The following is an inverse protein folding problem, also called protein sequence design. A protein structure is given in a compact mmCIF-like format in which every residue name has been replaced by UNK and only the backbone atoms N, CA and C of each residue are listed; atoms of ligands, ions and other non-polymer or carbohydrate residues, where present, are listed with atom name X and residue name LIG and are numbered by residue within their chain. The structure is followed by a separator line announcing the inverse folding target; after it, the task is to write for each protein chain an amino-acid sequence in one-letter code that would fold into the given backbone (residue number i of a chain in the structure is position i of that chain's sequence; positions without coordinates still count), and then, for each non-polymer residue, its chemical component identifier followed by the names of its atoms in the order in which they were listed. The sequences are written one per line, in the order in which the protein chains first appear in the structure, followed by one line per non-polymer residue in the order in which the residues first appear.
data_IF_409119996122
#
_entry.id   IF_409119996122
#
_cell.length_a   1.000
_cell.length_b   1.000
_cell.length_c   1.000
_cell.angle_alpha   90.00
_cell.angle_beta   90.00
_cell.angle_gamma   90.00
#
_symmetry.space_group_name_H-M   'P 1'
#
loop_
_entity.id
_entity.type
_entity.pdbx_description
1 polymer ?
#
# COMPACT_ATOMS: atom_id res chain seq x y z
N UNK A 1 -55.18 -24.26 2.96
CA UNK A 1 -53.80 -25.49 2.06
C UNK A 1 -54.09 -25.05 0.70
N UNK A 2 -53.47 -24.15 0.56
CA UNK A 2 -52.57 -23.95 -0.91
C UNK A 2 -50.97 -22.98 -0.62
N UNK A 3 -50.17 -23.51 -0.44
CA UNK A 3 -48.99 -22.74 -0.16
C UNK A 3 -48.63 -21.68 -1.32
N UNK A 4 -48.93 -20.41 -1.12
CA UNK A 4 -47.99 -19.15 -1.58
C UNK A 4 -46.97 -19.26 -1.05
N UNK A 5 -45.60 -20.19 -1.26
CA UNK A 5 -44.29 -19.82 -1.14
C UNK A 5 -43.90 -19.11 -2.23
N UNK A 6 -44.19 -17.75 -2.44
CA UNK A 6 -42.90 -17.54 -3.94
C UNK A 6 -41.67 -16.74 -2.99
N UNK A 7 -41.06 -17.85 -2.64
CA UNK A 7 -39.75 -18.12 -2.50
C UNK A 7 -39.21 -16.56 -2.43
N UNK A 8 -38.53 -15.77 -1.10
CA UNK A 8 -37.74 -14.74 -1.18
C UNK A 8 -36.95 -15.01 -2.45
N UNK A 9 -36.96 -13.77 -3.09
CA UNK A 9 -35.99 -13.73 -3.87
C UNK A 9 -34.84 -13.55 -3.39
N UNK A 10 -33.81 -14.38 -3.72
CA UNK A 10 -32.53 -14.55 -2.79
C UNK A 10 -31.60 -12.69 -2.80
N UNK A 11 -30.97 -12.58 -1.76
CA UNK A 11 -30.55 -11.43 -1.90
C UNK A 11 -29.58 -11.62 -3.32
N UNK A 12 -29.02 -10.27 -4.03
CA UNK A 12 -28.38 -10.27 -5.21
C UNK A 12 -28.70 -11.13 -6.13
N UNK A 13 -29.68 -11.10 -7.15
CA UNK A 13 -29.88 -11.96 -8.10
C UNK A 13 -28.13 -11.76 -9.17
N UNK A 14 -27.36 -12.54 -9.15
CA UNK A 14 -26.00 -12.83 -10.37
C UNK A 14 -25.91 -13.03 -11.79
N UNK A 15 -25.45 -12.97 -12.50
CA UNK A 15 -25.48 -13.27 -13.82
C UNK A 15 -25.30 -14.71 -14.10
N UNK A 16 -24.71 -15.35 -13.05
CA UNK A 16 -24.64 -16.65 -12.75
C UNK A 16 -26.07 -17.63 -12.43
N UNK A 17 -26.80 -17.13 -11.85
CA UNK A 17 -28.05 -17.69 -11.85
C UNK A 17 -29.25 -17.30 -13.19
N UNK A 18 -28.96 -16.46 -13.93
CA UNK A 18 -29.47 -16.46 -15.05
C UNK A 18 -29.42 -17.11 -15.64
N UNK A 19 -27.88 -17.64 -15.96
CA UNK A 19 -27.17 -18.69 -16.95
C UNK A 19 -28.03 -20.43 -16.07
N UNK A 20 -27.93 -20.69 -14.99
CA UNK A 20 -28.47 -21.61 -13.65
C UNK A 20 -30.04 -21.95 -14.39
N UNK A 21 -30.96 -20.93 -14.65
CA UNK A 21 -32.43 -20.86 -14.89
C UNK A 21 -32.47 -20.67 -16.62
N UNK A 22 -31.41 -20.38 -17.29
CA UNK A 22 -31.05 -20.88 -18.71
C UNK A 22 -31.01 -22.38 -19.04
N UNK A 23 -30.25 -23.17 -17.88
CA UNK A 23 -30.49 -24.50 -18.24
C UNK A 23 -31.31 -25.32 -17.53
N UNK A 24 -31.90 -24.86 -16.97
CA UNK A 24 -33.34 -25.32 -16.21
C UNK A 24 -34.27 -25.36 -17.35
N UNK A 25 -34.62 -23.94 -17.67
CA UNK A 25 -35.26 -23.87 -18.70
C UNK A 25 -34.84 -24.88 -20.20
N UNK A 26 -33.85 -24.75 -20.58
CA UNK A 26 -33.38 -25.66 -21.50
C UNK A 26 -33.50 -26.98 -21.20
N UNK A 27 -33.57 -27.58 -20.33
CA UNK A 27 -33.88 -29.28 -19.94
C UNK A 27 -35.23 -29.09 -20.02
N UNK A 28 -36.12 -28.33 -20.02
CA UNK A 28 -37.74 -28.81 -20.05
C UNK A 28 -37.83 -28.61 -21.22
N UNK A 29 -37.07 -27.70 -22.37
CA UNK A 29 -37.65 -27.88 -23.83
C UNK A 29 -37.15 -28.44 -24.41
N UNK A 30 -36.07 -29.47 -23.76
CA UNK A 30 -35.62 -31.03 -24.90
C UNK A 30 -36.90 -31.73 -23.99
N UNK A 31 -37.22 -31.82 -23.02
CA UNK A 31 -38.37 -32.65 -23.07
C UNK A 31 -39.51 -32.36 -23.54
N UNK A 32 -39.71 -31.23 -23.72
CA UNK A 32 -40.88 -31.14 -24.69
C UNK A 32 -40.58 -31.33 -26.31
N UNK A 33 -39.68 -30.97 -26.33
CA UNK A 33 -39.21 -31.53 -27.81
C UNK A 33 -39.26 -33.31 -28.13
N UNK A 34 -38.82 -33.72 -27.01
CA UNK A 34 -38.85 -35.41 -27.07
C UNK A 34 -40.12 -36.35 -27.45
N UNK A 35 -41.33 -35.26 -26.25
CA UNK A 35 -42.67 -35.39 -26.48
C UNK A 35 -43.43 -35.31 -27.59
N UNK A 36 -43.37 -34.31 -27.88
CA UNK A 36 -44.05 -33.22 -28.55
C UNK A 36 -43.56 -32.80 -30.15
N UNK A 37 -42.52 -33.80 -30.30
CA UNK A 37 -41.23 -32.88 -31.68
C UNK A 37 -41.52 -31.29 -31.89
N UNK A 38 -40.25 -30.98 -32.16
CA UNK A 38 -39.70 -29.74 -32.24
C UNK A 38 -40.57 -28.48 -32.53
N UNK A 39 -41.39 -28.93 -33.19
CA UNK A 39 -42.41 -27.87 -33.73
C UNK A 39 -43.24 -27.25 -32.69
N UNK A 40 -43.23 -28.07 -31.46
CA UNK A 40 -44.10 -27.05 -30.83
C UNK A 40 -43.23 -26.40 -29.85
N UNK A 41 -42.10 -26.15 -30.35
CA UNK A 41 -41.25 -25.03 -29.40
C UNK A 41 -40.44 -24.26 -30.14
N UNK A 42 -40.57 -24.24 -31.37
CA UNK A 42 -39.71 -23.72 -32.38
C UNK A 42 -39.87 -22.40 -32.04
N UNK A 43 -41.18 -21.61 -32.20
CA UNK A 43 -41.48 -20.26 -32.25
C UNK A 43 -41.12 -19.51 -31.08
N UNK A 44 -41.45 -20.32 -29.84
CA UNK A 44 -41.69 -20.17 -28.46
C UNK A 44 -39.67 -19.47 -27.76
N UNK A 45 -39.12 -20.59 -28.62
CA UNK A 45 -37.68 -20.62 -27.91
C UNK A 45 -37.14 -19.56 -27.88
N UNK A 46 -37.15 -18.56 -29.23
CA UNK A 46 -36.24 -17.53 -29.28
C UNK A 46 -36.99 -16.35 -28.75
N UNK A 47 -37.87 -16.16 -28.50
CA UNK A 47 -38.70 -15.24 -27.10
C UNK A 47 -38.41 -15.60 -25.93
N UNK A 48 -37.85 -16.62 -25.65
CA UNK A 48 -37.49 -16.99 -24.18
C UNK A 48 -35.91 -16.65 -24.12
N UNK A 49 -35.59 -16.70 -25.07
CA UNK A 49 -33.89 -16.87 -25.00
C UNK A 49 -33.79 -15.10 -25.01
N UNK A 50 -34.44 -14.36 -26.04
CA UNK A 50 -34.63 -12.65 -25.88
C UNK A 50 -34.95 -12.81 -24.46
N UNK A 51 -35.75 -12.77 -23.86
CA UNK A 51 -36.13 -12.36 -22.18
C UNK A 51 -35.13 -12.61 -20.99
N UNK A 52 -34.02 -13.91 -21.55
CA UNK A 52 -32.96 -14.27 -21.10
C UNK A 52 -31.94 -13.81 -21.07
N UNK A 53 -31.65 -12.94 -22.22
CA UNK A 53 -30.87 -12.29 -22.55
C UNK A 53 -31.38 -10.50 -22.27
N UNK A 54 -32.44 -10.13 -21.98
CA UNK A 54 -32.71 -8.87 -21.67
C UNK A 54 -32.59 -8.98 -19.93
N UNK A 55 -33.04 -9.67 -19.39
CA UNK A 55 -32.96 -10.14 -17.78
C UNK A 55 -30.86 -10.55 -17.75
N UNK A 56 -30.28 -10.53 -18.07
CA UNK A 56 -29.16 -10.93 -18.18
C UNK A 56 -28.40 -9.32 -18.11
N UNK A 57 -28.68 -8.53 -19.50
CA UNK A 57 -28.47 -7.49 -19.41
C UNK A 57 -28.47 -6.29 -18.01
N UNK A 58 -29.95 -6.94 -17.94
CA UNK A 58 -30.68 -6.18 -16.29
C UNK A 58 -29.14 -6.15 -15.28
N UNK A 59 -29.34 -7.78 -14.73
CA UNK A 59 -28.51 -7.97 -13.79
C UNK A 59 -27.26 -8.24 -13.92
N UNK A 60 -26.45 -8.11 -14.95
CA UNK A 60 -25.24 -7.13 -15.31
C UNK A 60 -25.25 -5.83 -15.15
N UNK A 61 -25.98 -4.93 -14.95
CA UNK A 61 -26.30 -3.68 -14.94
C UNK A 61 -26.38 -3.40 -13.51
N UNK A 62 -27.03 -4.46 -13.00
CA UNK A 62 -27.42 -4.12 -11.57
C UNK A 62 -26.18 -4.09 -10.34
N UNK A 63 -25.20 -5.49 -10.87
CA UNK A 63 -24.19 -5.87 -10.20
C UNK A 63 -23.33 -4.32 -10.06
N UNK A 64 -23.04 -3.98 -11.55
CA UNK A 64 -21.78 -2.89 -11.82
C UNK A 64 -22.48 -2.03 -11.11
N UNK A 65 -24.14 -1.07 -11.11
CA UNK A 65 -24.26 -0.61 -10.24
C UNK A 65 -24.06 -0.86 -8.80
N UNK A 66 -24.77 -1.65 -8.29
CA UNK A 66 -24.17 -2.07 -6.61
C UNK A 66 -22.56 -2.32 -6.45
N UNK A 67 -22.02 -2.58 -7.19
CA UNK A 67 -20.40 -2.49 -6.86
C UNK A 67 -20.03 -1.64 -7.33
N UNK A 68 -20.45 -0.12 -7.69
CA UNK A 68 -19.89 1.28 -7.71
C UNK A 68 -20.57 1.72 -6.74
N UNK A 69 -21.71 1.67 -5.80
CA UNK A 69 -22.33 1.85 -4.82
C UNK A 69 -21.58 1.67 -3.18
N UNK A 70 -21.33 0.29 -3.51
CA UNK A 70 -19.94 -0.22 -2.42
C UNK A 70 -18.85 0.29 -2.54
N UNK A 71 -18.57 0.62 -3.66
CA UNK A 71 -17.07 1.33 -3.73
C UNK A 71 -17.18 2.75 -3.36
N UNK A 72 -18.13 3.12 -3.22
CA UNK A 72 -18.20 4.68 -2.74
C UNK A 72 -18.93 4.85 -1.68
N UNK A 73 -20.03 3.57 -0.96
CA UNK A 73 -19.76 3.61 0.49
C UNK A 73 -18.51 3.67 0.73
N UNK A 74 -17.50 2.55 0.69
CA UNK A 74 -16.28 2.75 1.36
C UNK A 74 -15.15 3.75 1.35
N UNK A 75 -15.59 4.43 0.01
CA UNK A 75 -14.59 5.93 0.05
C UNK A 75 -15.28 6.68 0.93
N UNK A 76 -16.72 6.94 1.30
CA UNK A 76 -17.42 7.84 2.21
C UNK A 76 -16.74 7.12 3.20
N UNK A 77 -16.77 6.34 3.80
CA UNK A 77 -16.13 5.84 5.36
C UNK A 77 -14.90 6.03 5.43
N UNK A 78 -14.07 5.74 4.54
CA UNK A 78 -12.44 6.16 4.38
C UNK A 78 -12.65 7.68 4.40
N UNK A 79 -13.46 8.59 3.87
CA UNK A 79 -13.16 9.87 3.80
C UNK A 79 -13.66 10.88 5.45
N UNK A 80 -14.95 9.97 5.87
CA UNK A 80 -15.08 10.68 7.45
C UNK A 80 -14.40 10.02 8.09
N UNK A 81 -13.41 8.70 8.32
CA UNK A 81 -12.90 8.63 9.02
C UNK A 81 -11.54 9.90 8.83
N UNK A 82 -10.39 9.69 7.62
CA UNK A 82 -9.76 10.66 7.90
C UNK A 82 -10.02 12.36 8.04
N UNK A 83 -11.21 12.86 8.10
CA UNK A 83 -11.86 13.90 8.18
C UNK A 83 -11.76 14.18 9.74
N UNK A 84 -12.10 12.84 10.78
CA UNK A 84 -12.27 12.89 12.03
C UNK A 84 -10.84 12.56 12.52
N UNK A 85 -10.15 12.28 12.12
CA UNK A 85 -8.59 12.21 12.45
C UNK A 85 -8.01 13.60 12.45
N UNK A 86 -8.31 14.25 11.09
CA UNK A 86 -7.61 15.41 10.62
C UNK A 86 -8.64 16.62 11.84
N UNK A 87 -9.96 16.55 12.33
CA UNK A 87 -10.50 17.49 13.40
C UNK A 87 -9.41 17.01 14.34
N UNK A 88 -9.16 15.97 15.05
CA UNK A 88 -8.53 15.30 16.03
C UNK A 88 -7.01 16.04 16.03
N UNK A 89 -6.62 15.90 15.28
CA UNK A 89 -5.34 16.57 14.75
C UNK A 89 -5.32 18.08 15.41
N UNK A 90 -6.37 18.95 14.43
CA UNK A 90 -6.43 20.22 14.45
C UNK A 90 -6.46 20.66 15.95
N UNK A 91 -7.30 19.78 16.91
CA UNK A 91 -7.73 20.13 17.72
C UNK A 91 -6.55 20.15 19.06
N UNK A 92 -5.53 19.06 18.70
CA UNK A 92 -4.71 18.67 19.50
C UNK A 92 -3.35 19.93 19.11
N UNK A 93 -2.99 20.07 18.06
CA UNK A 93 -2.23 21.56 17.34
C UNK A 93 -3.31 22.61 18.39
N UNK A 94 -4.23 22.75 17.84
CA UNK A 94 -4.69 24.18 18.84
C UNK A 94 -4.69 24.03 20.33
N UNK A 95 -4.74 23.23 21.12
CA UNK A 95 -4.22 23.00 22.74
C UNK A 95 -2.82 23.18 22.60
N UNK A 96 -1.99 22.62 22.18
CA UNK A 96 -0.56 22.79 22.34
C UNK A 96 -0.03 24.40 21.96
N UNK A 97 -0.40 24.60 20.85
CA UNK A 97 -0.88 26.67 20.47
C UNK A 97 -1.19 27.25 22.16
N UNK A 98 -2.37 26.85 22.34
CA UNK A 98 -2.85 27.80 23.43
C UNK A 98 -1.90 27.41 24.77
N UNK A 99 -1.57 26.24 25.07
CA UNK A 99 0.11 25.95 25.84
C UNK A 99 1.06 26.94 25.88
N UNK A 100 1.31 27.33 24.76
CA UNK A 100 2.60 28.01 24.60
C UNK A 100 2.53 29.21 24.56
N UNK A 101 1.19 29.91 24.64
CA UNK A 101 0.92 30.96 24.37
C UNK A 101 0.78 31.44 26.04
N UNK A 102 0.04 30.63 26.93
CA UNK A 102 0.02 30.89 28.41
C UNK A 102 1.50 30.28 28.97
N UNK A 103 2.37 30.03 28.22
CA UNK A 103 3.87 29.76 28.49
C UNK A 103 4.50 30.63 28.43
N UNK A 104 4.27 31.51 27.46
CA UNK A 104 4.96 33.33 26.35
C UNK A 104 4.18 34.26 27.70
N UNK A 105 2.94 34.01 27.58
CA UNK A 105 2.38 35.24 28.93
C UNK A 105 3.17 35.18 30.37
N UNK A 106 3.16 33.89 30.45
CA UNK A 106 3.95 33.36 32.22
C UNK A 106 5.28 34.27 32.07
N UNK A 107 6.12 33.98 31.14
CA UNK A 107 7.64 34.44 30.86
C UNK A 107 7.43 36.33 31.18
N UNK A 108 6.75 36.52 30.27
CA UNK A 108 6.49 37.78 29.73
C UNK A 108 6.20 38.55 31.19
N UNK A 109 5.26 38.08 31.68
CA UNK A 109 4.97 38.57 33.45
C UNK A 109 5.77 38.62 34.33
N UNK A 110 7.00 37.64 34.31
CA UNK A 110 8.14 37.27 35.01
C UNK A 110 9.32 38.24 35.01
N UNK A 111 9.28 38.50 33.48
CA UNK A 111 10.15 39.30 32.50
C UNK A 111 9.86 40.74 32.88
N UNK A 112 8.95 41.13 32.88
CA UNK A 112 8.44 42.61 33.67
C UNK A 112 8.33 42.87 35.20
N UNK A 113 7.76 41.62 35.71
CA UNK A 113 8.34 41.87 37.56
C UNK A 113 9.88 41.79 37.93
N UNK A 114 10.43 41.28 36.63
CA UNK A 114 12.15 41.41 37.15
C UNK A 114 12.65 42.50 36.81
N UNK A 115 11.65 43.14 35.44
CA UNK A 115 12.68 45.06 35.44
C UNK A 115 11.88 45.79 36.20
N UNK A 116 10.82 45.57 36.49
CA UNK A 116 10.22 46.81 37.59
C UNK A 116 11.08 46.39 38.85
N UNK A 117 11.55 45.40 39.46
CA UNK A 117 12.31 44.97 40.37
C UNK A 117 13.89 45.60 40.54
N UNK A 118 14.26 45.43 39.20
CA UNK A 118 15.63 46.36 38.75
C UNK A 118 15.16 47.76 38.79
N UNK A 119 14.67 48.31 38.40
CA UNK A 119 13.81 49.66 38.58
C UNK A 119 13.67 50.47 39.67
N UNK A 120 13.14 49.60 40.37
CA UNK A 120 12.91 49.87 41.95
C UNK A 120 14.23 50.00 42.60
N UNK A 121 14.91 48.54 42.64
CA UNK A 121 16.35 48.93 43.63
C UNK A 121 17.46 49.78 42.78
N UNK A 122 17.24 50.06 41.42
CA UNK A 122 18.20 51.54 40.76
C UNK A 122 17.85 52.52 41.63
N UNK A 123 16.27 52.99 41.20
CA UNK A 123 15.75 54.11 41.94
C UNK A 123 16.67 54.27 43.93
N UNK A 124 16.25 53.18 44.54
CA UNK A 124 16.60 53.31 45.88
C UNK A 124 18.00 53.74 45.90
N UNK A 125 19.12 52.51 45.29
CA UNK A 125 20.49 52.91 45.00
C UNK A 125 20.80 54.39 44.63
N UNK A 126 20.34 54.86 43.44
CA UNK A 126 20.42 56.19 43.62
C UNK A 126 19.72 57.19 44.19
N UNK A 127 18.37 57.04 44.51
CA UNK A 127 18.00 57.97 46.21
C UNK A 127 19.22 57.88 47.37
N UNK A 128 19.51 56.21 47.37
CA UNK A 128 20.60 56.03 48.56
C UNK A 128 22.31 56.89 48.21
N UNK A 129 22.80 57.10 46.71
CA UNK A 129 23.88 57.92 45.95
C UNK A 129 23.65 58.96 46.38
N UNK A 130 22.61 59.93 46.10
CA UNK A 130 21.98 60.97 45.91
C UNK A 130 22.16 62.01 47.67
N UNK A 131 21.86 60.75 48.63
CA UNK A 131 22.10 61.27 49.92
C UNK A 131 23.50 61.33 50.78
N UNK A 132 24.27 60.13 49.68
CA UNK A 132 25.52 60.05 50.11
C UNK A 132 26.10 61.47 49.49
N UNK A 133 26.22 61.49 48.50
CA UNK A 133 26.75 62.51 47.98
C UNK A 133 26.32 64.01 48.06
N UNK A 134 24.81 64.00 48.18
CA UNK A 134 24.86 64.98 49.77
C UNK A 134 25.06 65.29 50.99
N UNK A 135 25.22 64.12 51.52
CA UNK A 135 26.04 64.34 53.10
C UNK A 135 27.35 64.21 52.79
N UNK A 136 28.41 64.35 51.58
CA UNK A 136 29.82 64.46 51.56
C UNK A 136 30.16 65.85 51.38
N UNK A 137 29.96 66.54 52.21
CA UNK A 137 31.01 67.68 52.50
C UNK A 137 31.31 67.35 54.14
N UNK A 138 31.12 66.44 54.81
CA UNK A 138 31.67 66.21 56.08
C UNK A 138 31.76 65.03 56.68
N UNK A 139 32.40 64.08 56.45
CA UNK A 139 33.05 63.05 56.91
C UNK A 139 34.25 62.48 56.03
N UNK A 140 35.45 62.88 56.25
CA UNK A 140 36.09 61.92 55.50
C UNK A 140 37.22 61.05 56.54
N UNK A 141 36.93 60.12 57.63
CA UNK A 141 37.59 59.76 58.53
C UNK A 141 37.04 58.33 59.39
N UNK A 142 35.95 58.13 59.14
CA UNK A 142 35.55 56.48 59.44
C UNK A 142 34.91 55.66 58.68
N UNK A 143 35.58 55.47 57.75
CA UNK A 143 34.70 54.51 56.67
C UNK A 143 36.02 53.24 55.90
N UNK A 144 36.20 52.32 57.22
CA UNK A 144 37.34 51.50 56.61
C UNK A 144 36.58 49.96 56.84
N UNK A 145 35.43 49.93 58.01
CA UNK A 145 35.36 48.11 58.25
C UNK A 145 33.87 48.30 57.62
N UNK A 146 33.08 49.70 57.03
CA UNK A 146 31.72 48.93 56.47
C UNK A 146 32.15 48.80 54.70
N UNK A 147 33.47 49.31 54.53
CA UNK A 147 33.40 49.29 52.74
C UNK A 147 34.24 47.69 52.65
N UNK A 148 35.14 47.47 53.78
CA UNK A 148 35.42 46.03 53.81
C UNK A 148 34.32 44.91 53.72
N UNK A 149 33.09 45.10 54.60
CA UNK A 149 31.97 44.27 54.38
C UNK A 149 31.21 44.46 53.42
N UNK A 150 31.16 45.54 52.62
CA UNK A 150 30.63 45.59 51.43
C UNK A 150 31.47 44.97 50.23
N UNK A 151 32.35 45.17 50.26
CA UNK A 151 33.63 44.48 49.22
C UNK A 151 33.47 43.03 49.81
N UNK A 152 33.43 42.44 50.81
CA UNK A 152 33.39 41.07 51.17
C UNK A 152 31.62 40.74 50.25
N UNK A 153 30.81 41.11 50.44
CA UNK A 153 29.41 40.94 49.93
C UNK A 153 29.75 40.82 48.33
N UNK A 154 30.33 41.79 47.82
CA UNK A 154 30.69 41.59 46.06
C UNK A 154 31.31 40.68 45.83
N UNK A 155 32.20 40.16 46.81
CA UNK A 155 33.09 39.42 46.15
C UNK A 155 32.65 38.28 46.06
N UNK A 156 31.19 37.39 46.90
CA UNK A 156 30.89 36.62 47.26
C UNK A 156 29.82 36.45 46.26
N UNK A 157 28.83 37.59 46.09
CA UNK A 157 28.18 37.27 45.05
C UNK A 157 29.53 37.01 43.77
N UNK A 158 29.99 37.75 43.28
CA UNK A 158 30.66 37.43 42.10
C UNK A 158 31.35 35.93 41.97
N UNK A 159 31.57 35.41 43.08
CA UNK A 159 32.12 34.00 43.28
C UNK A 159 30.84 32.86 42.80
N UNK A 160 29.80 33.73 43.56
CA UNK A 160 28.35 33.02 43.19
C UNK A 160 27.91 33.04 41.59
N UNK A 161 28.23 34.41 40.93
CA UNK A 161 27.59 34.08 39.62
C UNK A 161 29.18 33.75 39.08
N UNK A 162 30.12 33.68 39.48
CA UNK A 162 30.86 32.54 38.68
C UNK A 162 30.77 31.14 38.66
N UNK A 163 30.34 30.58 39.72
CA UNK A 163 29.63 29.53 40.01
C UNK A 163 28.85 29.18 38.65
N UNK A 164 27.96 29.90 38.73
CA UNK A 164 26.06 29.80 38.00
C UNK A 164 26.83 29.74 36.52
N UNK A 165 28.02 30.83 35.71
CA UNK A 165 28.67 30.70 34.74
C UNK A 165 28.72 29.55 34.51
N UNK A 166 29.90 29.02 35.32
CA UNK A 166 30.28 27.23 34.76
C UNK A 166 29.26 26.44 35.19
N UNK A 167 28.56 26.47 35.67
CA UNK A 167 27.18 25.44 36.11
C UNK A 167 26.48 25.47 34.45
N UNK A 168 26.02 26.70 34.27
CA UNK A 168 25.17 27.15 32.70
C UNK A 168 26.26 26.65 31.84
N UNK A 169 28.10 26.90 31.73
CA UNK A 169 28.44 26.83 30.74
C UNK A 169 28.70 24.84 30.78
N UNK A 170 29.03 23.97 31.35
CA UNK A 170 28.44 22.43 31.45
C UNK A 170 27.53 22.19 30.87
N UNK A 171 25.94 23.07 31.22
CA UNK A 171 24.62 22.44 30.65
C UNK A 171 24.53 22.99 29.60
N UNK A 172 25.00 23.95 29.08
CA UNK A 172 25.48 24.29 27.17
C UNK A 172 25.88 23.38 26.63
N UNK A 173 27.28 23.05 27.44
CA UNK A 173 28.16 21.46 26.70
C UNK A 173 27.30 20.47 26.35
N UNK A 174 26.21 19.86 27.27
CA UNK A 174 26.00 19.12 27.54
C UNK A 174 24.78 18.91 26.58
N UNK A 175 23.79 20.04 26.78
CA UNK A 175 22.57 20.18 25.09
C UNK A 175 23.17 20.09 24.01
N UNK A 176 24.45 20.70 23.86
CA UNK A 176 25.16 20.88 22.81
C UNK A 176 25.57 19.09 21.85
N UNK A 177 26.36 18.61 23.04
CA UNK A 177 26.80 17.20 22.74
C UNK A 177 24.91 16.34 22.41
N UNK A 178 24.13 16.97 23.10
CA UNK A 178 22.66 15.84 22.65
C UNK A 178 22.48 16.25 21.29
N UNK A 179 22.56 17.45 20.82
CA UNK A 179 22.14 18.06 19.27
C UNK A 179 22.62 17.50 18.87
N UNK A 180 24.25 17.28 18.82
CA UNK A 180 24.94 16.47 17.68
C UNK A 180 24.58 15.36 17.67
N UNK A 181 24.58 14.47 18.63
CA UNK A 181 23.96 12.68 18.62
C UNK A 181 22.64 12.72 17.98
N UNK A 182 21.46 13.85 18.24
CA UNK A 182 20.47 13.71 17.63
C UNK A 182 20.89 14.20 16.18
N UNK A 183 21.34 15.13 15.90
CA UNK A 183 21.85 15.39 14.48
C UNK A 183 22.21 14.02 13.62
N UNK A 184 23.01 13.42 14.04
CA UNK A 184 24.11 12.36 13.50
C UNK A 184 22.79 11.05 13.51
N UNK A 185 21.87 11.20 14.57
CA UNK A 185 20.65 10.49 14.07
C UNK A 185 19.60 10.26 13.00
N UNK A 186 19.25 11.66 12.60
CA UNK A 186 18.61 12.16 11.61
C UNK A 186 19.50 12.11 10.15
N UNK A 187 20.65 12.01 10.77
CA UNK A 187 21.47 12.21 8.96
C UNK A 187 21.42 10.54 8.92
N UNK A 188 21.47 9.56 10.06
CA UNK A 188 21.72 8.40 9.27
C UNK A 188 19.85 7.89 9.20
N UNK A 189 19.50 8.47 9.69
CA UNK A 189 17.71 8.36 8.88
C UNK A 189 17.18 8.71 7.38
N UNK A 190 18.29 9.80 7.64
CA UNK A 190 17.78 10.31 6.16
C UNK A 190 18.54 9.81 4.82
N UNK A 191 19.71 8.71 5.24
CA UNK A 191 20.30 8.07 4.14
C UNK A 191 19.56 6.74 4.14
N UNK A 192 18.91 5.77 5.24
CA UNK A 192 18.02 4.84 5.14
C UNK A 192 17.05 5.44 4.42
N UNK A 193 16.46 6.34 4.31
CA UNK A 193 14.57 6.69 3.95
C UNK A 193 15.43 7.23 2.43
N UNK A 194 16.43 7.47 2.33
CA UNK A 194 16.68 7.83 0.67
C UNK A 194 16.83 6.43 0.00
N UNK A 195 17.40 5.21 0.73
CA UNK A 195 17.93 3.81 -0.15
C UNK A 195 16.42 2.81 -0.15
N UNK A 196 15.86 3.30 1.22
CA UNK A 196 14.23 2.57 0.99
C UNK A 196 13.50 3.78 0.00
N UNK A 197 13.65 4.54 -0.40
CA UNK A 197 12.83 5.31 -1.80
C UNK A 197 13.41 4.90 -2.70
N UNK A 198 15.12 5.01 -2.94
CA UNK A 198 15.68 4.40 -4.60
C UNK A 198 15.18 2.68 -4.40
N UNK A 199 15.11 2.07 -3.66
CA UNK A 199 14.68 0.71 -3.81
C UNK A 199 13.02 -0.10 -4.32
N UNK A 200 11.88 1.43 -3.56
CA UNK A 200 10.97 1.07 -3.95
C UNK A 200 10.61 2.04 -5.93
N UNK A 201 11.34 2.83 -5.70
CA UNK A 201 11.54 3.13 -7.30
C UNK A 201 12.16 1.85 -8.21
N UNK A 202 12.85 1.10 -7.84
CA UNK A 202 13.74 0.04 -8.33
C UNK A 202 12.38 -0.91 -8.43
N UNK A 203 11.73 -1.41 -7.12
CA UNK A 203 10.59 -2.18 -7.51
C UNK A 203 9.28 -1.84 -8.11
N UNK A 204 9.37 -0.73 -8.44
CA UNK A 204 7.72 -0.17 -9.07
C UNK A 204 8.33 -0.41 -10.27
N UNK A 205 9.51 0.22 -10.70
CA UNK A 205 9.49 0.03 -12.06
C UNK A 205 10.07 -1.33 -12.51
N UNK A 206 10.63 -2.35 -11.84
CA UNK A 206 10.27 -3.98 -12.06
C UNK A 206 8.58 -4.22 -12.55
N UNK A 207 7.82 -3.76 -11.49
CA UNK A 207 6.63 -4.02 -11.77
C UNK A 207 6.29 -3.49 -12.60
N UNK A 208 6.22 -2.40 -13.21
CA UNK A 208 6.02 -1.52 -14.65
C UNK A 208 6.07 -2.45 -15.73
N UNK A 209 7.47 -2.88 -15.66
CA UNK A 209 8.72 -3.87 -16.80
C UNK A 209 7.41 -5.31 -16.88
N UNK A 210 7.04 -5.66 -16.02
CA UNK A 210 6.47 -7.30 -15.75
C UNK A 210 5.22 -7.02 -16.75
N UNK A 211 4.19 -6.11 -15.97
CA UNK A 211 3.00 -6.03 -16.61
C UNK A 211 3.05 -5.36 -17.97
N UNK A 212 3.82 -4.77 -18.75
CA UNK A 212 4.56 -4.57 -20.10
C UNK A 212 4.59 -6.20 -20.69
N UNK A 213 5.34 -6.62 -20.22
CA UNK A 213 5.95 -8.53 -20.53
C UNK A 213 4.33 -8.87 -20.65
N UNK A 214 3.78 -9.16 -19.49
CA UNK A 214 2.57 -9.85 -19.33
C UNK A 214 1.57 -9.27 -20.98
N UNK A 215 1.33 -8.01 -20.83
CA UNK A 215 0.14 -7.18 -22.01
C UNK A 215 0.79 -7.66 -22.69
N UNK A 216 2.48 -7.62 -23.24
CA UNK A 216 2.64 -8.67 -24.73
C UNK A 216 2.46 -9.84 -24.40
N UNK A 217 3.17 -10.89 -23.83
CA UNK A 217 2.60 -12.18 -23.94
C UNK A 217 0.91 -12.53 -24.62
N UNK A 218 0.06 -11.71 -23.11
CA UNK A 218 -1.29 -11.76 -23.45
C UNK A 218 -1.80 -11.57 -25.73
N UNK A 219 -1.12 -10.96 -25.79
CA UNK A 219 -1.47 -10.12 -26.86
C UNK A 219 -0.87 -10.93 -27.71
N UNK A 220 0.05 -11.56 -27.43
CA UNK A 220 0.69 -12.77 -28.08
C UNK A 220 -0.04 -14.30 -28.50
N UNK A 221 -0.46 -14.24 -27.57
CA UNK A 221 -1.38 -15.97 -27.31
C UNK A 221 -2.69 -15.55 -27.73
N UNK A 222 -3.10 -14.29 -27.51
CA UNK A 222 -4.64 -13.87 -28.30
C UNK A 222 -4.38 -13.79 -30.15
N UNK A 223 -3.53 -13.11 -30.37
CA UNK A 223 -3.05 -13.63 -31.95
C UNK A 223 -2.68 -15.06 -32.11
N UNK A 224 -2.35 -15.57 -31.30
CA UNK A 224 -2.24 -17.21 -31.92
C UNK A 224 -3.57 -18.18 -31.94
N UNK A 225 -4.18 -17.58 -30.71
CA UNK A 225 -5.72 -18.25 -30.48
C UNK A 225 -6.35 -18.02 -32.07
N UNK A 226 -6.79 -16.81 -32.24
CA UNK A 226 -6.94 -16.41 -33.40
C UNK A 226 -6.49 -16.85 -34.94
N UNK A 227 -5.04 -16.99 -34.93
CA UNK A 227 -4.49 -17.73 -35.83
C UNK A 227 -5.23 -19.61 -35.88
N UNK A 228 -5.50 -20.03 -35.01
CA UNK A 228 -5.71 -21.44 -34.62
C UNK A 228 -7.40 -21.67 -34.96
N UNK A 229 -8.36 -20.55 -34.52
CA UNK A 229 -9.36 -20.20 -35.12
C UNK A 229 -9.45 -20.44 -36.80
N UNK A 230 -8.98 -19.81 -36.78
CA UNK A 230 -8.57 -19.43 -38.58
C UNK A 230 -8.16 -20.56 -39.15
N UNK A 231 -7.77 -21.18 -38.31
CA UNK A 231 -6.82 -22.55 -39.20
C UNK A 231 -8.31 -23.72 -38.95
N UNK A 232 -8.49 -23.51 -37.93
CA UNK A 232 -9.82 -24.23 -37.91
C UNK A 232 -11.10 -24.57 -38.23
N UNK A 233 -11.37 -23.78 -38.94
CA UNK A 233 -12.41 -22.44 -39.76
C UNK A 233 -12.14 -23.28 -41.31
N UNK A 234 -10.85 -23.50 -41.52
CA UNK A 234 -10.37 -23.47 -43.11
C UNK A 234 -9.75 -25.16 -43.39
N UNK A 235 -9.66 -25.85 -42.25
CA UNK A 235 -9.90 -27.13 -42.02
C UNK A 235 -11.07 -27.77 -42.08
N UNK A 236 -12.00 -26.66 -41.96
CA UNK A 236 -13.86 -27.12 -41.33
C UNK A 236 -13.43 -28.45 -40.04
N UNK A 237 -12.86 -27.70 -39.54
CA UNK A 237 -13.22 -28.97 -38.10
C UNK A 237 -14.17 -27.75 -37.05
N UNK A 238 -15.15 -27.30 -37.75
CA UNK A 238 -15.96 -26.23 -36.99
C UNK A 238 -17.15 -27.33 -36.84
N UNK A 239 -16.90 -28.39 -35.95
CA UNK A 239 -17.79 -29.49 -35.54
C UNK A 239 -17.18 -30.69 -34.76
N UNK A 240 -17.36 -30.71 -33.48
CA UNK A 240 -17.91 -31.98 -33.09
C UNK A 240 -16.16 -33.00 -33.01
N UNK A 241 -15.00 -32.86 -33.62
CA UNK A 241 -14.07 -33.71 -33.36
C UNK A 241 -12.67 -33.35 -32.35
N UNK A 242 -12.89 -32.02 -31.57
CA UNK A 242 -12.21 -31.97 -30.33
C UNK A 242 -13.01 -32.23 -28.89
N UNK A 243 -14.03 -32.58 -28.78
CA UNK A 243 -14.80 -33.15 -27.50
C UNK A 243 -14.86 -35.01 -27.68
N UNK A 244 -14.75 -35.56 -29.10
CA UNK A 244 -14.50 -36.79 -29.12
C UNK A 244 -13.05 -37.79 -28.82
N UNK A 245 -12.09 -36.83 -28.51
CA UNK A 245 -10.77 -37.60 -28.38
C UNK A 245 -10.33 -37.77 -26.95
N UNK A 246 -11.37 -36.91 -25.70
CA UNK A 246 -11.57 -36.95 -24.17
C UNK A 246 -12.18 -37.98 -24.13
N UNK A 247 -12.87 -38.69 -24.38
CA UNK A 247 -14.24 -40.17 -24.38
C UNK A 247 -13.72 -41.63 -24.16
N UNK A 248 -12.48 -41.82 -24.92
CA UNK A 248 -11.89 -43.20 -25.28
C UNK A 248 -11.88 -43.43 -23.64
N UNK A 249 -11.93 -44.02 -23.02
CA UNK A 249 -11.45 -44.97 -21.63
C UNK A 249 -11.45 -46.30 -22.52
N UNK A 250 -10.34 -47.15 -21.96
CA UNK A 250 -9.46 -48.47 -22.62
C UNK A 250 -10.08 -49.55 -23.38
N UNK A 251 -10.33 -49.78 -24.11
CA UNK A 251 -10.85 -51.11 -24.54
C UNK A 251 -10.17 -52.25 -23.88
N UNK A 252 -10.10 -53.44 -24.07
CA UNK A 252 -9.85 -54.22 -23.07
C UNK A 252 -9.32 -55.41 -24.71
N UNK A 253 -8.31 -56.37 -23.77
CA UNK A 253 -7.79 -57.31 -25.21
C UNK A 253 -8.32 -58.01 -26.19
N UNK A 254 -8.05 -58.10 -27.69
CA UNK A 254 -8.00 -58.86 -28.63
C UNK A 254 -6.39 -58.61 -29.54
N UNK A 255 -5.94 -59.61 -30.02
CA UNK A 255 -4.75 -58.93 -30.91
C UNK A 255 -5.28 -58.86 -32.51
N UNK A 256 -5.69 -58.28 -33.09
CA UNK A 256 -5.60 -58.63 -34.79
C UNK A 256 -3.86 -58.48 -35.57
N UNK A 257 -3.67 -59.81 -35.80
CA UNK A 257 -2.39 -60.02 -37.21
C UNK A 257 -3.42 -59.24 -38.24
N UNK A 258 -2.51 -58.12 -38.61
CA UNK A 258 -1.87 -57.79 -40.22
C UNK A 258 -1.36 -56.40 -40.63
N UNK A 259 -0.54 -56.65 -40.71
CA UNK A 259 0.63 -55.49 -41.40
C UNK A 259 0.22 -54.51 -42.23
N UNK A 260 -0.75 -53.95 -42.62
CA UNK A 260 -1.36 -52.78 -43.45
C UNK A 260 -2.33 -51.74 -43.40
N UNK A 261 -1.72 -50.73 -42.61
CA UNK A 261 -2.64 -50.02 -41.81
C UNK A 261 -1.53 -48.91 -41.09
N UNK A 262 -0.86 -47.46 -41.70
CA UNK A 262 -0.29 -47.28 -41.13
C UNK A 262 -0.22 -45.28 -41.62
N UNK A 263 -1.79 -45.24 -41.49
CA UNK A 263 -2.15 -44.17 -41.28
C UNK A 263 -2.42 -43.34 -40.46
N UNK A 264 -1.52 -42.21 -39.71
CA UNK A 264 -1.98 -41.73 -38.46
C UNK A 264 -1.16 -41.91 -37.17
N UNK A 265 -0.50 -42.65 -37.07
CA UNK A 265 0.63 -42.93 -36.01
C UNK A 265 1.93 -41.98 -36.97
N UNK A 266 2.26 -41.15 -35.53
CA UNK A 266 3.26 -40.28 -35.62
C UNK A 266 4.54 -40.97 -35.59
N UNK A 267 5.28 -41.27 -37.18
CA UNK A 267 6.59 -41.90 -37.14
C UNK A 267 7.27 -40.99 -36.53
N UNK A 268 7.83 -40.88 -35.11
CA UNK A 268 8.81 -39.96 -34.19
C UNK A 268 10.09 -40.51 -35.08
N UNK A 269 10.80 -39.80 -35.98
CA UNK A 269 11.85 -39.42 -35.90
C UNK A 269 12.82 -39.71 -35.24
N UNK A 270 13.49 -41.15 -34.45
CA UNK A 270 14.45 -40.90 -33.10
C UNK A 270 15.79 -40.36 -33.50
N UNK A 271 16.07 -40.20 -35.01
CA UNK A 271 17.17 -39.08 -35.48
C UNK A 271 17.61 -37.35 -35.21
N UNK A 272 16.34 -37.06 -35.26
CA UNK A 272 15.78 -35.55 -35.23
C UNK A 272 16.79 -34.74 -34.15
N UNK A 273 17.90 -34.33 -34.21
CA UNK A 273 18.46 -32.84 -33.58
C UNK A 273 17.73 -32.56 -33.00
N UNK A 274 16.61 -31.62 -33.29
CA UNK A 274 15.72 -30.78 -32.69
C UNK A 274 14.49 -31.18 -31.88
N UNK A 275 14.72 -32.43 -31.89
CA UNK A 275 13.54 -33.61 -31.08
C UNK A 275 13.71 -32.97 -29.76
N UNK A 276 12.32 -32.20 -28.68
CA UNK A 276 12.30 -31.93 -27.65
C UNK A 276 13.33 -33.12 -26.66
N UNK A 277 14.28 -33.36 -25.77
CA UNK A 277 15.00 -34.26 -25.45
C UNK A 277 14.03 -34.26 -24.15
N UNK A 278 13.83 -32.94 -23.77
CA UNK A 278 13.02 -33.20 -22.25
C UNK A 278 11.55 -33.48 -22.12
N UNK A 279 11.03 -34.42 -21.68
CA UNK A 279 9.62 -34.30 -20.56
C UNK A 279 8.88 -32.72 -20.27
N UNK A 280 8.16 -32.19 -20.36
CA UNK A 280 7.29 -31.46 -19.94
C UNK A 280 7.76 -31.28 -18.48
N UNK A 281 8.07 -32.25 -17.95
CA UNK A 281 8.41 -32.37 -16.36
C UNK A 281 9.40 -31.78 -16.25
N UNK A 282 10.26 -32.52 -16.86
CA UNK A 282 12.11 -31.58 -16.69
C UNK A 282 12.19 -30.73 -17.41
N UNK A 283 11.34 -30.28 -18.01
CA UNK A 283 11.66 -28.94 -18.96
C UNK A 283 11.52 -27.78 -17.75
N UNK A 284 10.02 -27.72 -17.15
CA UNK A 284 9.26 -27.11 -15.97
C UNK A 284 10.53 -27.27 -14.50
N UNK A 285 11.08 -28.39 -14.52
CA UNK A 285 12.10 -28.60 -13.28
C UNK A 285 13.15 -27.45 -13.81
N UNK A 286 13.96 -27.89 -15.21
CA UNK A 286 15.25 -26.80 -15.32
C UNK A 286 14.75 -24.86 -15.49
N UNK A 287 13.50 -24.57 -15.44
CA UNK A 287 13.12 -23.69 -15.51
C UNK A 287 12.76 -22.74 -14.01
N UNK A 288 12.21 -23.96 -13.14
CA UNK A 288 12.14 -23.03 -11.76
C UNK A 288 13.51 -23.51 -11.55
N UNK A 289 14.23 -24.15 -11.62
CA UNK A 289 15.85 -24.18 -10.81
C UNK A 289 16.51 -23.13 -11.73
N UNK A 290 16.40 -22.72 -12.74
CA UNK A 290 17.38 -21.95 -13.56
C UNK A 290 16.70 -20.21 -12.81
N UNK A 291 14.70 -20.06 -12.66
CA UNK A 291 14.42 -18.59 -12.12
C UNK A 291 14.90 -18.51 -10.51
N UNK A 292 15.32 -20.25 -9.91
CA UNK A 292 15.76 -20.15 -8.47
C UNK A 292 17.91 -19.28 -8.46
N UNK A 293 18.19 -19.68 -9.60
CA UNK A 293 19.49 -19.06 -9.81
C UNK A 293 19.31 -18.21 -9.85
N UNK A 294 18.69 -17.60 -10.70
CA UNK A 294 19.14 -16.15 -11.04
C UNK A 294 18.22 -15.02 -10.35
N UNK A 295 17.74 -15.80 -9.16
CA UNK A 295 17.14 -15.22 -8.19
C UNK A 295 18.65 -14.19 -7.14
N UNK A 296 19.30 -15.98 -7.08
CA UNK A 296 20.35 -15.86 -5.99
C UNK A 296 21.81 -15.26 -6.28
N UNK A 297 21.68 -15.07 -7.94
CA UNK A 297 22.80 -14.21 -8.56
C UNK A 297 22.59 -12.97 -8.39
N UNK A 298 21.05 -12.50 -8.92
CA UNK A 298 21.19 -10.93 -8.41
C UNK A 298 21.37 -11.19 -6.76
N UNK A 299 20.96 -11.53 -6.32
CA UNK A 299 21.08 -11.08 -4.63
C UNK A 299 22.91 -10.97 -4.28
N UNK A 300 23.36 -11.95 -4.48
CA UNK A 300 25.16 -12.18 -4.34
C UNK A 300 25.66 -10.70 -4.95
N UNK A 301 25.04 -10.49 -6.85
CA UNK A 301 25.63 -9.52 -6.97
C UNK A 301 25.01 -8.28 -6.43
N UNK A 302 23.96 -7.83 -5.63
CA UNK A 302 23.64 -6.73 -4.96
C UNK A 302 24.67 -6.72 -3.83
N UNK A 303 24.80 -7.67 -3.11
CA UNK A 303 25.46 -8.07 -2.73
C UNK A 303 27.31 -7.03 -2.24
N UNK A 304 27.56 -7.84 -3.50
CA UNK A 304 28.97 -7.34 -3.75
C UNK A 304 29.12 -6.16 -4.93
N UNK A 305 27.84 -5.64 -4.99
CA UNK A 305 27.99 -3.79 -5.38
C UNK A 305 28.36 -3.35 -3.91
N UNK A 306 27.52 -3.45 -3.01
CA UNK A 306 27.76 -2.94 -1.74
C UNK A 306 29.27 -2.99 -1.04
N UNK A 307 30.27 -3.28 -1.43
CA UNK A 307 31.85 -3.71 -1.48
C UNK A 307 32.55 -3.22 -2.45
N UNK A 308 32.03 -1.98 -3.62
CA UNK A 308 32.43 -1.50 -4.39
C UNK A 308 32.54 0.12 -4.37
#
# INVERSE_FOLDING_TARGET
MAEEEHSSIPLELTVVDVYKWAAEIGQEFERLIDTFGAESVTDLMPKVVRVLEQLEKLVDRDEKEHNEVSELKLDVQRLQAMYLEKSEQNARVQKDLEQVDESWKEEAKELLQTISRLREENKQLNTALSSHTAGQHAQAKEISESDFEVMGRLKETVDRQRATLRAKDMEINQRNMELEALQSQVERLAKVNHDLRRKQALTQQQGKSLVEEKAHLQASLQGKEQEIAALKDRLGLKGDLGDQIIKEEPPDQTPPDDPANLDGKLVIDLSDPDRPRFTMTELRSVLQEKNELKIRLMEVEDELSKYK
#
